data_IF_922523950356
#
_entry.id   IF_922523950356
#
_cell.length_a   1.000
_cell.length_b   1.000
_cell.length_c   1.000
_cell.angle_alpha   90.00
_cell.angle_beta   90.00
_cell.angle_gamma   90.00
#
_symmetry.space_group_name_H-M   'P 1'
#
loop_
_entity.id
_entity.type
_entity.pdbx_description
1 polymer ?
#
# COMPACT_ATOMS: atom_id res chain seq x y z
N UNK A 1 5.29 -16.14 0.04
CA UNK A 1 4.85 -15.01 0.42
C UNK A 1 3.59 -14.94 -0.05
N UNK A 2 2.12 -14.72 1.05
CA UNK A 2 1.05 -14.44 0.70
C UNK A 2 0.17 -13.06 0.53
N UNK A 3 1.26 -12.21 0.66
CA UNK A 3 0.81 -10.86 0.80
C UNK A 3 1.28 -10.40 -0.10
N UNK A 4 1.66 -10.46 -1.15
CA UNK A 4 3.03 -10.35 -2.15
C UNK A 4 2.12 -9.62 -3.39
N UNK A 5 1.73 -8.87 -3.98
CA UNK A 5 1.03 -8.95 -5.47
C UNK A 5 1.73 -9.27 -6.55
N UNK A 6 3.10 -8.56 -7.01
CA UNK A 6 4.40 -8.90 -7.38
C UNK A 6 4.22 -10.46 -7.54
N UNK A 7 4.89 -11.10 -6.93
CA UNK A 7 5.00 -12.57 -7.18
C UNK A 7 3.91 -13.46 -7.42
N UNK A 8 2.87 -12.67 -6.94
CA UNK A 8 1.02 -13.30 -7.54
C UNK A 8 1.01 -13.06 -9.22
N UNK A 9 1.14 -12.05 -9.48
CA UNK A 9 0.83 -11.59 -10.87
C UNK A 9 1.79 -12.52 -12.08
N UNK A 10 3.47 -12.27 -11.49
CA UNK A 10 4.35 -13.36 -11.97
C UNK A 10 3.55 -14.81 -12.09
N UNK A 11 3.35 -15.28 -11.08
CA UNK A 11 2.90 -16.40 -11.19
C UNK A 11 1.89 -16.91 -12.04
N UNK A 12 0.68 -15.84 -11.88
CA UNK A 12 -0.31 -15.16 -12.96
C UNK A 12 -0.10 -15.63 -14.55
N UNK A 13 0.53 -14.83 -14.84
CA UNK A 13 1.53 -14.83 -16.24
C UNK A 13 1.77 -16.03 -16.75
N UNK A 14 2.09 -16.80 -15.24
CA UNK A 14 2.70 -18.24 -16.04
C UNK A 14 1.75 -19.31 -16.62
N UNK A 15 0.56 -19.23 -15.39
CA UNK A 15 -0.10 -20.26 -15.23
C UNK A 15 -1.79 -19.63 -15.60
N UNK A 16 -2.00 -18.75 -15.70
CA UNK A 16 -3.66 -17.90 -16.39
C UNK A 16 -3.60 -16.64 -16.68
N UNK A 17 -2.87 -16.62 -17.72
CA UNK A 17 -2.36 -15.60 -18.95
C UNK A 17 -4.05 -15.20 -19.56
N UNK A 18 -4.72 -15.98 -19.58
CA UNK A 18 -6.32 -15.30 -20.34
C UNK A 18 -6.70 -14.60 -18.58
N UNK A 19 -6.72 -15.03 -18.06
CA UNK A 19 -7.34 -14.32 -17.02
C UNK A 19 -6.85 -12.46 -16.73
N UNK A 20 -5.57 -12.74 -16.97
CA UNK A 20 -4.91 -11.08 -16.98
C UNK A 20 -5.17 -10.61 -17.78
N UNK A 21 -5.19 -10.70 -19.00
CA UNK A 21 -5.81 -10.09 -20.91
C UNK A 21 -7.04 -10.00 -20.21
N UNK A 22 -7.91 -10.64 -19.42
CA UNK A 22 -9.17 -10.63 -19.68
C UNK A 22 -9.42 -9.28 -18.58
N UNK A 23 -8.52 -8.89 -17.92
CA UNK A 23 -8.45 -7.94 -16.72
C UNK A 23 -8.40 -7.00 -17.02
N UNK A 24 -9.13 -5.72 -16.38
CA UNK A 24 -8.88 -4.39 -16.56
C UNK A 24 -7.87 -3.59 -15.81
N UNK A 25 -8.13 -4.38 -14.47
CA UNK A 25 -7.13 -3.22 -13.59
C UNK A 25 -7.13 -4.92 -11.95
N UNK A 26 -5.55 -4.17 -11.44
CA UNK A 26 -5.12 -5.52 -10.28
C UNK A 26 -5.16 -4.58 -9.22
N UNK A 27 -6.08 -4.66 -8.61
CA UNK A 27 -6.04 -4.37 -7.02
C UNK A 27 -5.80 -4.77 -5.84
N UNK A 28 -5.18 -3.96 -5.03
CA UNK A 28 -5.73 -4.81 -3.51
C UNK A 28 -6.72 -4.72 -2.82
N UNK A 29 -6.81 -5.39 -2.20
CA UNK A 29 -8.18 -5.79 -1.52
C UNK A 29 -8.88 -4.52 -0.81
N UNK A 30 -8.03 -3.34 -0.49
CA UNK A 30 -8.87 -1.81 0.02
C UNK A 30 -9.21 -1.28 -1.42
N UNK A 31 -8.24 -1.28 -2.15
CA UNK A 31 -8.20 -1.00 -3.34
C UNK A 31 -9.91 -1.40 -4.50
N UNK A 32 -9.98 -2.57 -4.11
CA UNK A 32 -11.43 -3.32 -4.91
C UNK A 32 -12.61 -2.24 -3.65
N UNK A 33 -11.99 -2.21 -3.15
CA UNK A 33 -13.32 -2.08 -1.78
C UNK A 33 -13.94 -0.38 -2.46
N UNK A 34 -12.55 0.15 -2.67
CA UNK A 34 -12.53 1.93 -2.66
C UNK A 34 -13.22 2.29 -3.97
N UNK A 35 -13.00 1.50 -5.20
CA UNK A 35 -13.66 0.93 -6.64
C UNK A 35 -14.78 0.96 -6.18
N UNK A 36 -15.44 -0.17 -5.57
CA UNK A 36 -16.79 -0.35 -5.74
C UNK A 36 -17.87 0.62 -4.86
N UNK A 37 -17.11 1.31 -3.99
CA UNK A 37 -17.50 2.64 -3.03
C UNK A 37 -17.76 3.63 -4.24
N UNK A 38 -16.50 3.85 -4.82
CA UNK A 38 -16.92 5.39 -5.61
C UNK A 38 -16.94 5.16 -6.87
N UNK A 39 -16.37 3.96 -8.00
CA UNK A 39 -16.42 4.16 -9.28
C UNK A 39 -14.74 4.15 -9.83
N UNK A 40 -14.19 4.84 -8.85
CA UNK A 40 -12.45 4.87 -8.96
C UNK A 40 -11.13 4.17 -8.82
N UNK A 41 -10.75 3.83 -9.64
CA UNK A 41 -9.75 3.06 -10.11
C UNK A 41 -8.48 3.70 -9.80
N UNK A 42 -8.09 3.52 -7.92
CA UNK A 42 -7.31 3.98 -7.65
C UNK A 42 -6.03 3.42 -6.94
N UNK A 43 -5.10 3.09 -6.32
CA UNK A 43 -4.32 2.77 -5.00
C UNK A 43 -3.41 4.02 -4.51
N UNK A 44 -2.96 3.33 -3.14
CA UNK A 44 -2.19 4.41 -2.48
C UNK A 44 -1.05 4.41 -2.31
N UNK A 45 -0.22 5.16 -1.92
CA UNK A 45 1.58 5.29 -2.26
C UNK A 45 1.94 3.78 -1.15
N UNK A 46 1.51 3.41 -0.05
CA UNK A 46 1.68 2.00 0.64
C UNK A 46 1.76 1.33 -0.55
N UNK A 47 0.54 0.85 -0.78
CA UNK A 47 0.60 -0.62 -1.30
C UNK A 47 1.61 -0.39 -2.98
N UNK A 48 1.24 0.92 -3.84
CA UNK A 48 1.37 0.62 -4.88
C UNK A 48 3.17 0.36 -4.90
N UNK A 49 3.94 1.36 -4.35
CA UNK A 49 5.05 1.88 -4.03
C UNK A 49 5.56 0.24 -3.42
N UNK A 50 5.21 -0.37 -2.33
CA UNK A 50 5.69 -1.44 -1.85
C UNK A 50 5.51 -2.81 -2.78
N UNK A 51 4.18 -2.61 -3.51
CA UNK A 51 4.43 -3.69 -4.85
C UNK A 51 5.14 -3.70 -5.57
N UNK A 52 5.19 -2.35 -6.44
CA UNK A 52 5.71 -2.20 -8.08
C UNK A 52 6.72 -0.94 -8.12
N UNK A 53 6.63 -0.30 -6.73
CA UNK A 53 7.64 1.41 -7.08
C UNK A 53 8.44 0.92 -6.24
N UNK A 54 8.96 2.89 -6.03
CA UNK A 54 10.10 3.65 -5.31
C UNK A 54 9.60 4.08 -4.17
N UNK A 55 10.10 3.84 -2.79
CA UNK A 55 9.26 4.93 -1.53
C UNK A 55 9.47 6.44 -2.08
N UNK A 56 10.54 6.47 -2.46
CA UNK A 56 11.63 7.63 -2.88
C UNK A 56 10.76 8.71 -3.64
N UNK A 57 10.06 8.23 -4.84
CA UNK A 57 9.71 8.73 -5.61
C UNK A 57 8.35 8.73 -4.48
N UNK A 58 7.39 7.97 -4.47
CA UNK A 58 6.24 7.35 -4.24
C UNK A 58 5.15 7.18 -4.92
N UNK A 59 6.03 6.61 -6.21
CA UNK A 59 5.40 5.87 -7.47
C UNK A 59 6.05 4.50 -7.99
N UNK A 60 5.32 4.29 -9.30
CA UNK A 60 5.63 2.91 -9.79
C UNK A 60 6.79 3.33 -9.92
N UNK A 61 7.80 1.86 -10.66
CA UNK A 61 8.98 1.91 -10.45
C UNK A 61 9.45 0.78 -11.55
N UNK A 62 9.73 1.38 -12.97
CA UNK A 62 9.79 0.53 -14.41
C UNK A 62 11.00 -0.76 -14.31
N UNK A 63 12.09 -0.06 -13.33
CA UNK A 63 12.92 -1.77 -13.12
C UNK A 63 12.28 -2.17 -12.00
N UNK A 64 11.40 -1.87 -11.34
CA UNK A 64 11.06 -3.50 -10.08
C UNK A 64 10.32 -3.90 -11.21
N UNK A 65 9.14 -3.65 -11.65
CA UNK A 65 8.49 -4.57 -12.77
C UNK A 65 9.15 -5.32 -13.82
N UNK A 66 10.30 -4.73 -14.54
CA UNK A 66 10.95 -5.13 -15.42
C UNK A 66 11.83 -7.00 -14.51
N UNK A 67 12.20 -6.32 -13.07
CA UNK A 67 13.12 -7.61 -12.51
C UNK A 67 12.04 -8.50 -11.75
N UNK A 68 10.60 -8.24 -11.65
CA UNK A 68 10.11 -9.29 -11.65
C UNK A 68 9.02 -10.00 -13.02
N UNK A 69 9.39 -9.68 -13.89
CA UNK A 69 8.88 -9.90 -15.19
C UNK A 69 7.51 -10.00 -15.77
N UNK A 70 7.20 -8.50 -15.29
CA UNK A 70 5.92 -8.45 -15.51
C UNK A 70 5.79 -6.83 -16.21
N UNK A 71 6.73 -6.06 -16.71
CA UNK A 71 6.64 -4.90 -17.44
C UNK A 71 5.53 -4.64 -18.20
N UNK A 72 5.05 -5.88 -19.00
CA UNK A 72 3.82 -5.54 -19.90
C UNK A 72 2.64 -5.76 -19.10
N UNK A 73 2.65 -6.07 -17.60
CA UNK A 73 1.59 -5.67 -17.37
C UNK A 73 1.14 -4.51 -16.38
N UNK A 74 1.83 -3.88 -16.66
CA UNK A 74 1.92 -2.39 -15.87
C UNK A 74 0.73 -1.40 -16.39
N UNK A 75 0.22 -2.01 -17.40
CA UNK A 75 -1.21 -1.06 -18.12
C UNK A 75 -2.86 -2.05 -16.64
N UNK A 76 -2.47 -2.96 -15.87
CA UNK A 76 -3.12 -3.44 -14.57
C UNK A 76 -2.95 -2.20 -13.80
N UNK A 77 -2.09 -1.87 -13.85
CA UNK A 77 -1.74 -0.56 -11.83
C UNK A 77 -3.10 0.15 -12.60
N UNK A 78 -3.46 0.42 -10.82
CA UNK A 78 -4.47 1.78 -11.10
C UNK A 78 -3.60 2.75 -10.36
N UNK A 79 -4.00 3.85 -10.72
CA UNK A 79 -2.79 5.27 -10.90
C UNK A 79 -2.90 5.37 -9.40
N UNK A 80 -1.81 6.06 -8.68
CA UNK A 80 -1.32 6.02 -7.15
C UNK A 80 -2.13 7.39 -6.80
N UNK A 81 -3.05 7.72 -5.25
CA UNK A 81 -3.69 8.70 -5.44
C UNK A 81 -3.42 8.87 -3.76
N UNK A 82 -3.07 9.91 -3.54
CA UNK A 82 -2.47 10.36 -1.84
C UNK A 82 -4.10 10.76 -1.34
N UNK A 83 -4.61 9.98 -0.42
CA UNK A 83 -6.25 9.60 -0.06
C UNK A 83 -5.67 10.87 1.32
N UNK A 84 -4.61 11.36 1.28
CA UNK A 84 -4.75 12.48 2.63
C UNK A 84 -4.99 13.79 2.02
N UNK A 85 -5.35 13.73 0.85
CA UNK A 85 -5.59 14.61 -0.45
C UNK A 85 -6.44 14.50 -1.57
N UNK A 86 -6.79 13.62 -1.67
CA UNK A 86 -7.63 13.28 -2.80
C UNK A 86 -8.59 12.74 -1.86
N UNK A 87 -9.95 12.57 -2.40
CA UNK A 87 -11.11 11.59 -1.68
C UNK A 87 -12.30 12.03 -3.09
N UNK A 88 -13.03 10.91 -3.23
CA UNK A 88 -14.00 10.36 -4.15
C UNK A 88 -15.47 10.30 -3.30
N UNK A 89 -16.70 10.85 -4.27
CA UNK A 89 -17.61 10.77 -3.46
C UNK A 89 -18.10 9.18 -3.63
N UNK A 90 -18.78 9.03 -2.68
CA UNK A 90 -19.51 8.25 -2.56
C UNK A 90 -20.49 7.76 -3.42
N UNK A 91 -20.82 6.59 -4.46
CA UNK A 91 -21.39 6.51 -5.60
C UNK A 91 -22.84 5.92 -4.87
N UNK A 92 -23.85 6.10 -5.76
CA UNK A 92 -25.49 6.45 -5.75
C UNK A 92 -25.92 5.17 -5.11
N UNK A 93 -25.03 4.00 -5.85
CA UNK A 93 -25.22 2.39 -5.14
C UNK A 93 -24.97 2.04 -4.11
N UNK A 94 -23.49 2.76 -3.58
CA UNK A 94 -22.95 2.20 -2.87
C UNK A 94 -23.57 3.35 -1.70
N UNK A 95 -24.40 4.49 -1.24
CA UNK A 95 -24.81 5.35 -0.67
C UNK A 95 -26.42 3.95 -0.13
N UNK A 96 -26.92 3.95 -1.46
CA UNK A 96 -28.22 2.63 -1.26
C UNK A 96 -27.89 1.36 -0.37
N UNK A 97 -26.35 0.47 -0.47
CA UNK A 97 -26.13 -0.41 0.42
C UNK A 97 -25.69 -0.30 1.95
N UNK A 98 -25.42 1.05 1.94
CA UNK A 98 -24.74 1.57 3.18
C UNK A 98 -25.83 2.24 3.87
N UNK A 99 -26.44 2.94 3.57
CA UNK A 99 -27.56 4.08 4.36
C UNK A 99 -26.70 5.32 3.98
N UNK A 100 -25.60 5.54 3.84
CA UNK A 100 -24.75 6.79 3.77
C UNK A 100 -25.49 7.69 2.92
N UNK A 101 -24.79 9.20 3.09
CA UNK A 101 -25.62 9.86 1.90
C UNK A 101 -24.29 9.80 0.20
N UNK A 102 -25.42 9.81 -0.68
CA UNK A 102 -24.31 10.20 -1.87
C UNK A 102 -24.02 10.90 -1.88
N UNK A 103 -22.23 10.78 -2.40
CA UNK A 103 -21.33 11.82 -2.47
C UNK A 103 -20.55 11.69 -1.49
N UNK A 104 -21.19 11.21 -0.37
CA UNK A 104 -20.40 11.87 1.07
C UNK A 104 -18.37 11.38 1.01
N UNK A 105 -17.28 12.11 1.13
CA UNK A 105 -16.24 12.16 0.86
C UNK A 105 -15.25 10.63 1.55
N UNK A 106 -15.41 9.73 0.47
CA UNK A 106 -14.64 8.16 0.63
C UNK A 106 -13.18 8.43 0.43
N UNK A 107 -12.30 8.28 1.30
CA UNK A 107 -10.52 8.73 1.25
C UNK A 107 -9.96 7.66 1.04
N UNK A 108 -9.21 7.17 0.36
CA UNK A 108 -8.07 6.00 0.20
C UNK A 108 -7.01 5.73 1.05
N UNK A 109 -7.32 4.90 1.96
CA UNK A 109 -6.44 4.58 3.18
C UNK A 109 -5.36 4.29 2.56
N UNK A 110 -4.48 4.18 3.24
CA UNK A 110 -2.73 3.69 3.28
C UNK A 110 -3.16 2.16 3.98
N UNK A 111 -2.05 1.38 3.81
CA UNK A 111 -2.24 -0.05 4.26
C UNK A 111 -2.61 -0.43 5.85
N UNK A 112 -2.79 -1.14 6.58
CA UNK A 112 -3.32 -1.27 8.00
C UNK A 112 -2.18 -1.21 8.95
N UNK A 113 -1.36 -1.82 8.26
CA UNK A 113 0.24 -1.57 9.74
C UNK A 113 0.41 0.09 9.37
N UNK A 114 0.59 0.39 8.51
CA UNK A 114 0.50 1.92 8.26
C UNK A 114 -0.25 3.12 9.03
N UNK A 115 -1.28 2.29 9.04
CA UNK A 115 -2.73 2.91 9.75
C UNK A 115 -2.60 3.01 11.39
N UNK A 116 -2.64 1.69 11.39
CA UNK A 116 -2.09 1.56 12.94
C UNK A 116 -0.49 2.18 13.33
N UNK A 117 0.48 2.39 12.66
CA UNK A 117 1.62 2.90 13.41
C UNK A 117 1.02 4.79 13.13
N UNK A 118 0.28 5.24 12.60
CA UNK A 118 -0.42 6.68 12.28
C UNK A 118 -1.32 6.82 13.93
N UNK A 119 -2.17 5.55 13.75
CA UNK A 119 -2.74 6.12 15.19
C UNK A 119 -2.35 5.51 16.47
N UNK A 120 -1.18 4.83 16.33
CA UNK A 120 -0.47 4.91 17.57
C UNK A 120 0.39 5.85 18.06
N UNK A 121 0.64 6.63 17.03
CA UNK A 121 1.34 7.87 17.20
C UNK A 121 2.99 8.24 16.56
N UNK A 122 3.21 7.05 15.67
CA UNK A 122 4.08 6.74 15.15
C UNK A 122 4.87 8.12 14.52
N UNK A 123 3.61 8.69 13.66
CA UNK A 123 3.96 10.43 12.93
C UNK A 123 4.19 11.43 14.03
N UNK A 124 5.55 11.07 14.57
CA UNK A 124 5.84 12.21 15.86
C UNK A 124 7.09 12.50 15.25
N UNK A 125 7.41 14.09 14.45
CA UNK A 125 8.35 14.16 13.67
C UNK A 125 9.95 14.71 14.85
N UNK A 126 9.38 15.29 15.71
CA UNK A 126 10.23 16.07 17.06
C UNK A 126 10.31 14.55 17.80
N UNK A 127 9.87 14.09 18.52
CA UNK A 127 10.22 12.15 19.28
C UNK A 127 10.35 11.70 18.98
N UNK A 128 10.38 11.00 17.47
CA UNK A 128 10.58 10.21 16.75
C UNK A 128 10.11 8.82 17.27
N UNK A 129 8.81 8.59 18.08
CA UNK A 129 8.91 7.18 18.53
C UNK A 129 9.24 5.69 17.65
N UNK A 130 9.61 4.83 18.83
CA UNK A 130 9.13 3.45 17.92
C UNK A 130 7.94 3.13 18.42
N UNK A 131 7.53 2.46 17.53
CA UNK A 131 5.92 1.30 17.75
C UNK A 131 5.76 0.10 17.44
N UNK A 132 5.71 -0.65 18.70
CA UNK A 132 5.35 -2.28 18.93
C UNK A 132 4.42 -2.91 18.39
N UNK A 133 3.78 -3.54 17.90
CA UNK A 133 2.62 -4.26 17.75
C UNK A 133 3.15 -5.80 18.18
N UNK A 134 2.04 -6.10 19.36
CA UNK A 134 2.44 -7.33 19.87
C UNK A 134 1.33 -8.30 19.44
N UNK A 135 1.42 -9.61 18.98
CA UNK A 135 0.52 -10.16 19.19
C UNK A 135 1.23 -11.87 18.41
N UNK A 136 -0.13 -12.48 17.41
CA UNK A 136 0.78 -13.64 16.72
C UNK A 136 1.84 -13.26 15.56
N UNK A 137 1.62 -11.85 15.41
CA UNK A 137 3.10 -11.38 14.38
C UNK A 137 2.94 -10.06 14.86
N UNK A 138 4.30 -10.43 15.72
CA UNK A 138 4.56 -8.72 15.77
C UNK A 138 5.67 -7.52 14.93
N UNK A 139 5.35 -6.44 15.03
CA UNK A 139 5.52 -5.09 14.09
C UNK A 139 6.16 -4.73 14.95
N UNK A 140 7.75 -4.26 14.51
CA UNK A 140 8.61 -3.51 14.93
C UNK A 140 8.72 -2.15 13.80
N UNK A 141 8.31 -0.91 14.20
CA UNK A 141 8.34 0.52 13.57
C UNK A 141 9.38 1.23 13.77
N UNK A 142 9.74 1.86 13.53
CA UNK A 142 10.38 3.70 13.46
C UNK A 142 9.79 4.38 12.76
N UNK A 143 9.79 5.80 12.94
CA UNK A 143 9.87 6.68 11.71
C UNK A 143 11.27 6.82 11.08
N UNK A 144 11.32 7.35 9.89
CA UNK A 144 12.38 7.78 8.79
C UNK A 144 11.62 9.33 8.30
N UNK A 145 12.54 10.26 8.44
CA UNK A 145 11.84 11.72 7.76
C UNK A 145 12.48 11.49 6.38
N UNK A 146 13.72 11.23 6.35
CA UNK A 146 14.10 11.26 5.02
C UNK A 146 14.74 10.08 4.39
N UNK A 147 14.77 10.13 3.21
CA UNK A 147 15.41 8.78 2.12
C UNK A 147 16.55 8.05 3.13
N UNK A 148 17.84 9.21 3.34
CA UNK A 148 18.71 8.70 4.00
C UNK A 148 18.61 8.43 5.82
N UNK A 149 17.57 8.60 6.35
CA UNK A 149 17.30 8.00 7.48
C UNK A 149 16.89 6.31 7.36
N UNK A 150 16.67 5.77 6.41
CA UNK A 150 16.09 4.49 6.25
C UNK A 150 17.65 3.34 5.99
N UNK A 151 17.96 2.50 6.78
CA UNK A 151 19.01 1.98 7.22
C UNK A 151 18.63 0.23 6.03
N UNK A 152 19.38 -0.04 5.97
CA UNK A 152 19.81 -1.25 5.39
C UNK A 152 20.03 -2.25 6.51
N UNK A 153 20.00 -3.34 7.75
CA UNK A 153 20.58 -3.73 8.11
C UNK A 153 21.72 -4.72 7.12
N UNK A 154 22.95 -5.83 7.57
CA UNK A 154 23.42 -6.36 7.30
C UNK A 154 22.59 -7.73 6.51
N UNK A 155 21.50 -7.96 6.98
CA UNK A 155 21.01 -9.04 6.68
C UNK A 155 19.88 -8.67 5.55
N UNK A 156 20.10 -7.26 5.43
CA UNK A 156 18.32 -6.52 4.75
C UNK A 156 17.84 -7.34 4.71
N UNK A 157 16.98 -7.48 5.58
CA UNK A 157 15.76 -7.59 6.49
C UNK A 157 14.64 -6.54 6.59
N UNK A 158 13.49 -7.11 6.47
CA UNK A 158 12.07 -5.82 7.30
C UNK A 158 12.03 -5.08 5.52
N UNK A 159 10.78 -4.12 5.67
CA UNK A 159 10.21 -3.35 4.74
C UNK A 159 10.65 -1.84 4.98
N UNK A 160 10.11 -0.99 4.10
CA UNK A 160 10.05 0.16 4.14
C UNK A 160 8.72 0.96 3.24
N UNK A 161 8.10 0.84 4.31
CA UNK A 161 6.30 2.03 3.74
C UNK A 161 6.47 3.21 3.52
N UNK A 162 6.06 3.84 2.74
CA UNK A 162 5.55 5.50 2.84
C UNK A 162 4.41 5.38 3.91
N UNK A 163 4.77 6.35 4.43
CA UNK A 163 3.65 6.89 5.44
C UNK A 163 2.61 8.00 4.49
N UNK A 164 1.46 7.93 5.08
CA UNK A 164 0.31 9.45 5.00
C UNK A 164 0.76 10.94 5.36
N UNK A 165 2.37 10.85 5.16
CA UNK A 165 3.09 12.28 5.07
C UNK A 165 3.67 12.84 4.04
N UNK A 166 4.13 13.78 3.18
CA UNK A 166 5.29 13.67 2.57
C UNK A 166 7.19 13.57 3.21
N UNK A 167 7.62 12.31 2.02
CA UNK A 167 8.81 12.21 2.52
C UNK A 167 9.15 11.45 4.22
N UNK A 168 7.60 10.83 4.64
CA UNK A 168 8.13 10.22 5.56
C UNK A 168 8.13 8.71 5.16
N UNK A 169 8.69 8.24 5.96
CA UNK A 169 8.51 6.50 5.64
C UNK A 169 8.46 5.67 7.71
N UNK A 170 8.23 4.37 7.25
CA UNK A 170 7.90 3.81 8.33
C UNK A 170 9.09 2.47 8.14
N UNK A 171 9.88 2.35 9.05
CA UNK A 171 11.09 1.29 8.93
C UNK A 171 10.47 0.07 9.34
N UNK A 172 10.17 -1.01 9.26
CA UNK A 172 9.52 -2.10 10.04
C UNK A 172 10.31 -3.31 9.64
N UNK A 173 10.20 -3.84 10.90
CA UNK A 173 10.59 -5.21 11.23
C UNK A 173 9.62 -6.36 11.87
N UNK A 174 9.20 -7.15 11.23
CA UNK A 174 8.15 -8.17 11.23
C UNK A 174 9.55 -9.34 12.34
N UNK A 175 8.64 -10.16 13.33
CA UNK A 175 8.66 -11.17 13.57
C UNK A 175 7.64 -12.27 14.21
N UNK A 176 7.68 -13.73 14.03
CA UNK A 176 7.17 -14.44 14.37
C UNK A 176 6.66 -14.33 15.50
N UNK A 177 5.57 -14.23 15.87
CA UNK A 177 5.32 -14.35 17.68
C UNK A 177 5.87 -13.81 18.14
N UNK A 178 4.90 -13.10 18.94
CA UNK A 178 5.61 -12.19 20.16
C UNK A 178 4.52 -12.44 21.46
N UNK A 179 4.31 -13.89 21.62
CA UNK A 179 3.71 -14.33 22.89
C UNK A 179 3.88 -16.01 22.53
#
# INVERSE_FOLDING_TARGET
>A
AACQQGPQLAFMKRNAPDRLAAAATAFHCKDWLYFNLTGERATDPSEGTFTFGDFRTRGYCDEVLEVLGVADLRHLLPPIVDGTRHSAGLSAAAAEATGLLSGTPVVLAYVDVACTALGAGLLDRERKPGCSIIGSTGMHMRLAQTPDEVLLNEARTGYTMTMPAPGVFAQMQSNMAAT
#
